data_IF_643773493613
#
_entry.id   IF_643773493613
#
_cell.length_a   1.000
_cell.length_b   1.000
_cell.length_c   1.000
_cell.angle_alpha   90.00
_cell.angle_beta   90.00
_cell.angle_gamma   90.00
#
_symmetry.space_group_name_H-M   'P 1'
#
loop_
_entity.id
_entity.type
_entity.pdbx_description
1 polymer ?
#
# COMPACT_ATOMS: atom_id res chain seq x y z
N UNK A 1 0.67 20.43 0.90
CA UNK A 1 1.82 20.36 0.55
C UNK A 1 2.33 20.01 -0.54
N UNK A 2 3.31 20.67 -1.56
CA UNK A 2 3.73 19.39 -2.52
C UNK A 2 5.37 18.60 -1.99
N UNK A 3 5.55 17.57 -2.53
CA UNK A 3 6.88 16.34 -2.16
C UNK A 3 8.43 17.71 -2.75
N UNK A 4 8.81 17.80 -1.68
CA UNK A 4 10.12 18.83 -2.06
C UNK A 4 11.17 18.66 -3.03
N UNK A 5 10.72 17.59 -3.26
CA UNK A 5 11.80 16.49 -4.84
C UNK A 5 11.01 16.24 -5.53
N UNK A 6 11.16 15.82 -7.21
CA UNK A 6 10.31 15.57 -7.55
C UNK A 6 10.86 13.42 -7.37
N UNK A 7 9.66 13.03 -6.90
CA UNK A 7 9.82 11.46 -6.82
C UNK A 7 9.60 11.06 -8.01
N UNK A 8 10.52 10.00 -8.61
CA UNK A 8 10.84 9.00 -8.95
C UNK A 8 10.45 7.37 -9.03
N UNK A 9 9.65 7.06 -9.52
CA UNK A 9 9.13 5.76 -9.38
C UNK A 9 10.39 4.86 -10.61
N UNK A 10 11.11 4.20 -10.63
CA UNK A 10 11.69 2.96 -11.28
C UNK A 10 11.00 1.49 -10.96
N UNK A 11 10.50 0.65 -12.45
CA UNK A 11 9.75 -0.56 -12.22
C UNK A 11 11.11 -1.11 -13.04
N UNK A 12 11.78 -2.31 -12.81
CA UNK A 12 12.34 -3.02 -13.65
C UNK A 12 11.54 -4.10 -13.52
N UNK A 13 11.73 -5.12 -14.48
CA UNK A 13 11.03 -6.23 -14.59
C UNK A 13 12.47 -7.60 -14.25
N UNK A 14 12.17 -7.97 -13.21
CA UNK A 14 13.32 -8.74 -13.42
C UNK A 14 13.36 -10.00 -13.28
N UNK A 15 13.87 -10.90 -13.97
CA UNK A 15 14.15 -12.34 -14.59
C UNK A 15 13.67 -13.14 -13.45
N UNK A 16 12.42 -13.85 -13.88
CA UNK A 16 12.27 -14.79 -12.95
C UNK A 16 13.30 -15.60 -11.92
N UNK A 17 13.84 -14.82 -11.06
CA UNK A 17 14.32 -16.36 -9.82
C UNK A 17 13.41 -17.23 -9.38
N UNK A 18 13.45 -18.46 -9.93
CA UNK A 18 13.54 -19.68 -9.58
C UNK A 18 12.18 -20.00 -9.04
N UNK A 19 10.90 -19.46 -9.78
CA UNK A 19 9.73 -19.84 -9.08
C UNK A 19 9.07 -20.78 -9.99
N UNK A 20 9.02 -21.85 -10.52
CA UNK A 20 7.56 -22.63 -11.13
C UNK A 20 6.70 -21.82 -11.04
N UNK A 21 6.38 -21.61 -11.87
CA UNK A 21 4.67 -20.54 -11.82
C UNK A 21 3.83 -21.48 -11.58
N UNK A 22 3.52 -21.99 -10.26
CA UNK A 22 1.94 -22.54 -10.21
C UNK A 22 1.08 -21.74 -10.42
N UNK A 23 0.54 -21.09 -11.58
CA UNK A 23 -0.75 -20.62 -12.21
C UNK A 23 -1.65 -21.50 -11.12
N UNK A 24 -1.97 -21.38 -10.09
CA UNK A 24 -2.84 -22.23 -9.39
C UNK A 24 -4.26 -21.61 -9.55
N UNK A 25 -5.26 -21.79 -10.43
CA UNK A 25 -6.74 -21.71 -10.64
C UNK A 25 -7.07 -20.49 -10.86
N UNK A 26 -7.65 -20.07 -12.44
CA UNK A 26 -8.85 -19.94 -12.78
C UNK A 26 -9.12 -20.49 -13.80
N UNK A 27 -10.45 -21.17 -13.61
CA UNK A 27 -11.26 -22.49 -14.73
C UNK A 27 -10.65 -21.70 -16.30
N UNK A 28 -9.16 -22.38 -16.74
CA UNK A 28 -9.41 -23.09 -17.70
C UNK A 28 -7.45 -23.43 -18.02
N UNK A 29 -6.77 -24.28 -17.95
CA UNK A 29 -5.66 -24.50 -18.20
C UNK A 29 -4.83 -23.09 -18.86
N UNK A 30 -3.25 -23.15 -18.54
CA UNK A 30 -1.69 -22.80 -19.11
C UNK A 30 -1.36 -23.80 -18.75
N UNK A 31 -1.52 -24.60 -19.45
CA UNK A 31 -0.12 -25.50 -20.28
C UNK A 31 -0.27 -25.34 -21.77
N UNK A 32 0.82 -24.75 -22.11
CA UNK A 32 1.08 -25.06 -23.80
C UNK A 32 1.51 -26.10 -23.73
N UNK A 33 0.82 -27.01 -24.50
CA UNK A 33 1.10 -28.54 -24.92
C UNK A 33 2.21 -28.45 -25.95
N UNK A 34 2.32 -27.32 -26.66
CA UNK A 34 3.72 -27.09 -27.17
C UNK A 34 5.01 -26.74 -26.63
N UNK A 35 4.93 -25.78 -25.58
CA UNK A 35 6.35 -24.90 -25.30
C UNK A 35 6.43 -24.99 -23.87
N UNK A 36 6.41 -26.21 -23.08
CA UNK A 36 6.60 -25.99 -21.76
C UNK A 36 6.07 -24.71 -20.54
N UNK A 37 7.12 -24.83 -19.35
CA UNK A 37 6.86 -23.61 -18.69
C UNK A 37 7.24 -22.27 -19.15
N UNK A 38 6.40 -21.39 -18.65
CA UNK A 38 6.72 -19.85 -18.81
C UNK A 38 8.03 -19.82 -18.08
N UNK A 39 8.89 -20.05 -18.34
CA UNK A 39 10.25 -20.18 -17.53
C UNK A 39 11.26 -18.10 -17.82
N UNK A 40 10.82 -17.33 -18.56
CA UNK A 40 11.75 -16.66 -18.70
C UNK A 40 10.74 -15.35 -19.38
N UNK A 41 10.73 -13.81 -19.56
CA UNK A 41 10.28 -12.75 -19.72
C UNK A 41 9.61 -12.62 -21.26
N UNK A 42 10.46 -13.38 -22.46
CA UNK A 42 9.77 -13.70 -23.49
C UNK A 42 9.29 -14.67 -24.00
N UNK A 43 8.77 -15.78 -22.72
CA UNK A 43 8.10 -16.82 -22.69
C UNK A 43 6.74 -16.16 -22.58
N UNK A 44 6.37 -15.18 -21.54
CA UNK A 44 5.58 -14.60 -21.09
C UNK A 44 5.32 -13.84 -21.72
N UNK A 45 5.70 -12.91 -22.83
CA UNK A 45 5.46 -11.97 -24.21
C UNK A 45 4.92 -12.54 -25.04
N UNK A 46 5.56 -13.70 -25.18
CA UNK A 46 4.34 -14.17 -26.40
C UNK A 46 3.23 -15.38 -25.91
N UNK A 47 3.57 -15.57 -24.59
CA UNK A 47 1.82 -16.42 -24.62
C UNK A 47 1.03 -15.24 -24.51
N UNK A 48 1.17 -14.19 -23.72
CA UNK A 48 0.70 -12.89 -23.76
C UNK A 48 0.00 -12.53 -24.77
N UNK A 49 0.32 -12.39 -25.89
CA UNK A 49 0.78 -12.07 -26.89
C UNK A 49 -0.15 -13.18 -28.28
N UNK A 50 -0.36 -14.19 -27.93
CA UNK A 50 -0.62 -15.08 -28.68
C UNK A 50 -2.02 -14.86 -28.31
N UNK A 51 -2.35 -14.60 -26.84
CA UNK A 51 -3.43 -14.78 -26.10
C UNK A 51 -4.64 -13.11 -26.34
N UNK A 52 -3.74 -12.19 -26.55
CA UNK A 52 -4.90 -10.48 -26.95
C UNK A 52 -5.75 -10.82 -28.08
N UNK A 53 -7.17 -11.25 -27.35
CA UNK A 53 -8.44 -10.67 -27.73
C UNK A 53 -7.81 -9.19 -26.98
N UNK A 54 -8.34 -7.89 -28.02
CA UNK A 54 -7.35 -6.37 -27.33
C UNK A 54 -8.53 -5.98 -26.01
N UNK A 55 -9.15 -6.32 -25.89
CA UNK A 55 -9.81 -5.87 -24.98
C UNK A 55 -9.98 -6.25 -23.02
N UNK A 56 -9.08 -7.30 -23.02
CA UNK A 56 -8.70 -7.50 -21.53
C UNK A 56 -7.04 -6.96 -21.27
N UNK A 57 -7.25 -5.64 -20.13
CA UNK A 57 -5.73 -5.54 -19.47
C UNK A 57 -4.50 -6.62 -19.48
N UNK A 58 -3.34 -6.53 -19.76
CA UNK A 58 -2.52 -7.73 -19.81
C UNK A 58 -2.09 -7.18 -18.15
N UNK A 59 -2.21 -6.32 -17.54
CA UNK A 59 -2.03 -6.16 -16.31
C UNK A 59 -2.54 -7.21 -15.30
N UNK A 60 -3.85 -7.04 -15.68
CA UNK A 60 -5.04 -8.43 -14.71
C UNK A 60 -4.53 -9.84 -15.34
N UNK A 61 -4.20 -10.19 -16.56
CA UNK A 61 -3.67 -11.56 -16.94
C UNK A 61 -2.38 -11.76 -16.16
N UNK A 62 -1.41 -11.23 -15.52
CA UNK A 62 -0.38 -11.48 -15.18
C UNK A 62 -0.50 -10.56 -13.63
N UNK A 63 -1.48 -10.28 -13.42
CA UNK A 63 -1.70 -9.98 -11.80
C UNK A 63 -0.76 -10.89 -10.78
N UNK A 64 -0.70 -12.15 -10.38
CA UNK A 64 -0.45 -12.80 -9.62
C UNK A 64 1.13 -13.03 -9.87
N UNK A 65 1.94 -12.81 -11.28
CA UNK A 65 3.20 -12.77 -11.55
C UNK A 65 4.22 -11.93 -10.53
N UNK A 66 5.00 -12.62 -9.64
CA UNK A 66 6.00 -11.70 -9.16
C UNK A 66 7.25 -11.08 -9.92
N UNK A 67 7.39 -10.62 -10.70
CA UNK A 67 8.49 -10.01 -11.66
C UNK A 67 8.93 -8.73 -11.30
N UNK A 68 7.99 -7.78 -10.32
CA UNK A 68 8.52 -6.19 -10.45
C UNK A 68 9.69 -6.04 -9.22
N UNK A 69 10.69 -5.12 -9.55
CA UNK A 69 11.43 -4.97 -8.91
C UNK A 69 11.05 -3.12 -8.70
N UNK A 70 10.76 -2.69 -7.81
CA UNK A 70 10.14 -1.10 -7.45
C UNK A 70 10.82 -0.13 -6.85
N UNK A 71 11.77 0.63 -7.55
CA UNK A 71 13.21 1.63 -6.78
C UNK A 71 14.07 0.57 -5.46
N UNK A 72 14.11 -0.44 -6.01
CA UNK A 72 15.22 -1.80 -5.98
C UNK A 72 14.32 -3.01 -4.83
N UNK A 73 12.71 -2.11 -4.53
CA UNK A 73 12.32 -3.78 -3.75
C UNK A 73 11.74 -4.54 -4.54
N UNK A 74 12.62 -6.07 -4.90
CA UNK A 74 12.32 -6.99 -5.63
C UNK A 74 11.16 -7.67 -5.50
N UNK A 75 10.62 -8.70 -6.24
CA UNK A 75 9.70 -9.81 -5.67
C UNK A 75 8.41 -9.45 -5.62
N UNK A 76 8.04 -8.13 -6.18
CA UNK A 76 6.68 -7.64 -5.89
C UNK A 76 5.71 -8.12 -6.80
N UNK A 77 4.48 -8.16 -6.66
CA UNK A 77 3.30 -8.83 -7.59
C UNK A 77 2.78 -7.85 -8.48
N UNK A 78 2.35 -7.81 -9.73
CA UNK A 78 1.93 -7.34 -10.36
C UNK A 78 0.38 -6.82 -9.84
N UNK A 79 -0.29 -7.49 -9.93
CA UNK A 79 -1.13 -6.89 -8.61
C UNK A 79 -1.23 -5.94 -7.35
N UNK A 80 -0.07 -6.13 -6.98
CA UNK A 80 0.46 -5.41 -5.52
C UNK A 80 1.18 -3.79 -5.84
N UNK A 81 1.44 -3.47 -7.22
CA UNK A 81 2.05 -2.76 -7.72
C UNK A 81 1.66 -1.20 -7.14
N UNK A 82 0.19 -1.02 -7.30
CA UNK A 82 -0.29 0.02 -6.47
C UNK A 82 -0.38 0.34 -5.06
N UNK A 83 0.11 -1.08 -4.39
CA UNK A 83 -0.12 -0.74 -2.95
C UNK A 83 1.70 -0.35 -2.64
N UNK A 84 2.33 -0.98 -3.05
CA UNK A 84 3.54 -0.90 -2.81
C UNK A 84 4.41 1.04 -3.73
N UNK A 85 3.67 1.10 -4.42
CA UNK A 85 4.02 2.72 -4.77
C UNK A 85 2.93 3.64 -3.70
N UNK A 86 2.04 3.44 -3.63
CA UNK A 86 1.13 4.63 -3.08
C UNK A 86 1.67 4.30 -1.34
N UNK A 87 1.66 2.63 -0.91
CA UNK A 87 1.29 2.68 0.74
C UNK A 87 2.82 2.72 0.96
N UNK A 88 3.73 2.37 0.17
CA UNK A 88 5.14 2.02 0.79
C UNK A 88 6.07 2.67 -0.23
N UNK A 89 5.95 3.84 -0.98
CA UNK A 89 7.11 4.31 -1.70
C UNK A 89 6.42 5.97 -1.29
N UNK A 90 5.40 6.13 -1.72
CA UNK A 90 4.73 7.53 -1.80
C UNK A 90 4.35 8.04 -0.06
N UNK A 91 3.65 7.03 0.11
CA UNK A 91 3.45 7.26 2.19
C UNK A 91 4.62 7.47 2.40
N UNK A 92 5.79 6.83 2.53
CA UNK A 92 7.06 6.85 3.54
C UNK A 92 7.70 7.97 2.86
N UNK A 93 7.67 8.54 1.94
CA UNK A 93 8.31 9.75 1.64
C UNK A 93 7.37 10.87 1.78
N UNK A 94 6.07 10.66 1.61
CA UNK A 94 6.11 12.12 2.47
C UNK A 94 5.83 12.16 4.03
N UNK A 95 5.73 11.22 4.60
CA UNK A 95 5.78 10.67 6.22
C UNK A 95 7.88 11.15 6.40
N UNK A 96 8.59 10.88 5.62
CA UNK A 96 9.54 11.33 5.67
C UNK A 96 10.30 12.91 5.75
N UNK A 97 9.68 13.34 4.72
CA UNK A 97 9.53 14.69 4.42
C UNK A 97 9.16 15.88 5.78
N UNK A 98 8.14 14.70 6.15
CA UNK A 98 7.45 15.47 7.68
C UNK A 98 8.13 15.37 8.98
N UNK A 99 9.24 14.85 8.95
CA UNK A 99 9.84 14.41 10.22
C UNK A 99 9.35 13.50 10.99
N UNK A 100 8.23 13.10 10.39
CA UNK A 100 7.33 11.90 11.38
C UNK A 100 8.27 10.44 12.18
N UNK A 101 8.97 9.99 10.99
CA UNK A 101 10.24 8.96 11.57
C UNK A 101 10.74 9.38 12.71
N UNK A 102 11.34 10.50 12.31
CA UNK A 102 12.35 11.26 13.53
C UNK A 102 11.32 11.49 14.77
N UNK A 103 9.96 11.93 14.66
CA UNK A 103 9.18 12.10 16.02
C UNK A 103 8.88 10.62 16.64
N UNK A 104 9.04 9.69 15.72
CA UNK A 104 8.38 8.27 16.59
C UNK A 104 10.08 7.82 16.75
N UNK A 105 10.75 8.15 16.37
CA UNK A 105 12.07 7.24 16.14
C UNK A 105 12.36 6.36 17.28
N UNK A 106 12.15 6.85 18.56
CA UNK A 106 11.87 5.69 20.03
C UNK A 106 11.22 4.87 19.99
N UNK A 107 9.69 4.92 19.18
CA UNK A 107 8.76 3.65 19.72
C UNK A 107 9.27 3.18 18.14
N UNK A 108 9.77 3.76 16.70
CA UNK A 108 10.53 2.66 15.47
C UNK A 108 11.51 2.09 16.08
N UNK A 109 12.25 2.62 16.92
CA UNK A 109 13.82 1.71 17.32
C UNK A 109 13.06 0.15 17.93
N UNK A 110 12.03 0.68 19.13
CA UNK A 110 11.55 -0.32 20.16
C UNK A 110 10.92 -1.32 19.13
N UNK A 111 10.57 -1.47 18.15
CA UNK A 111 10.41 -2.74 17.02
C UNK A 111 11.56 -2.78 16.55
N UNK A 112 12.80 -2.93 16.68
CA UNK A 112 13.71 -3.34 15.78
C UNK A 112 14.15 -2.95 14.45
N UNK A 113 14.20 -1.48 14.46
CA UNK A 113 14.42 -0.13 13.08
C UNK A 113 14.45 -0.60 12.22
N UNK A 114 13.00 -0.91 11.92
CA UNK A 114 12.43 -0.72 10.25
C UNK A 114 12.98 0.41 9.34
N UNK A 115 14.00 1.39 9.53
CA UNK A 115 14.93 2.07 8.63
C UNK A 115 15.83 1.64 8.20
N UNK A 116 16.32 0.05 8.97
CA UNK A 116 17.83 0.03 8.36
C UNK A 116 17.36 -1.47 7.27
N UNK A 117 16.40 -2.00 7.35
CA UNK A 117 16.26 -3.53 6.70
C UNK A 117 14.68 -3.72 6.10
N UNK A 118 14.61 -3.55 5.34
CA UNK A 118 13.44 -4.02 3.69
C UNK A 118 12.32 -2.97 4.21
N UNK A 119 11.62 -2.54 3.26
CA UNK A 119 10.32 -1.57 3.23
C UNK A 119 9.26 -2.44 3.26
N UNK A 120 9.95 -3.62 3.06
CA UNK A 120 8.62 -5.26 3.48
C UNK A 120 8.80 -5.87 5.00
N UNK A 121 9.30 -5.15 5.84
CA UNK A 121 9.12 -5.61 7.08
C UNK A 121 7.81 -5.53 7.79
N UNK A 122 7.53 -6.11 8.80
CA UNK A 122 6.08 -6.07 9.66
C UNK A 122 5.91 -4.56 10.11
N UNK A 123 6.76 -4.12 10.30
CA UNK A 123 6.94 -2.52 10.61
C UNK A 123 6.73 -1.71 9.64
N UNK A 124 7.18 -1.69 8.25
CA UNK A 124 6.93 -1.49 7.37
C UNK A 124 5.24 -1.12 6.62
N UNK A 125 4.75 -2.71 6.42
CA UNK A 125 3.55 -2.92 6.78
C UNK A 125 2.29 -2.07 7.62
N UNK A 126 3.14 -1.67 9.01
CA UNK A 126 2.11 -0.83 9.93
C UNK A 126 2.07 0.47 9.49
N UNK A 127 2.78 1.25 8.94
CA UNK A 127 3.51 2.38 8.44
C UNK A 127 1.88 2.43 6.78
N UNK A 128 2.44 1.46 5.91
CA UNK A 128 1.33 1.31 4.83
C UNK A 128 -0.07 0.97 4.74
N UNK A 129 -0.26 0.34 5.60
CA UNK A 129 -1.46 0.18 6.43
C UNK A 129 -2.38 1.27 6.63
N UNK A 130 -1.59 2.68 6.86
CA UNK A 130 -2.45 3.82 7.88
C UNK A 130 -2.81 4.43 6.22
N UNK A 131 -2.28 4.36 4.72
CA UNK A 131 -2.58 5.01 3.54
C UNK A 131 -3.70 4.28 3.13
N UNK A 132 -3.32 2.66 3.20
CA UNK A 132 -4.13 1.61 2.33
C UNK A 132 -5.32 1.60 3.02
N UNK A 133 -5.70 1.78 4.41
CA UNK A 133 -7.09 1.98 4.69
C UNK A 133 -7.63 3.53 4.71
N UNK A 134 -6.90 4.53 5.02
CA UNK A 134 -7.52 5.59 3.85
C UNK A 134 -8.09 5.55 2.36
N UNK A 135 -7.74 4.95 1.71
CA UNK A 135 -7.63 4.67 0.57
C UNK A 135 -9.08 3.81 0.43
N UNK A 136 -9.14 2.58 1.53
CA UNK A 136 -10.44 1.93 1.29
C UNK A 136 -11.48 2.82 1.80
N UNK A 137 -11.42 3.55 2.30
CA UNK A 137 -12.44 4.72 3.36
C UNK A 137 -13.30 5.72 2.14
N UNK A 138 -12.30 6.00 1.26
CA UNK A 138 -12.89 7.04 0.53
C UNK A 138 -13.80 6.11 -1.89
N UNK A 139 -13.36 4.78 -1.18
CA UNK A 139 -14.22 4.02 -2.47
C UNK A 139 -15.37 3.03 -1.39
N UNK A 140 -15.27 2.49 -0.48
CA UNK A 140 -16.11 1.35 0.26
C UNK A 140 -16.90 2.60 0.52
N UNK A 141 -18.35 1.90 0.45
CA UNK A 141 -20.27 2.47 0.64
C UNK A 141 -20.07 2.93 2.31
N UNK A 142 -20.48 3.31 2.50
CA UNK A 142 -20.56 3.91 4.48
C UNK A 142 -20.89 2.42 4.99
N UNK A 143 -22.06 1.54 4.65
CA UNK A 143 -21.94 0.21 5.59
C UNK A 143 -21.23 -0.43 5.48
N UNK A 144 -19.95 -0.46 4.82
CA UNK A 144 -18.90 -1.52 4.48
C UNK A 144 -17.49 -1.01 5.04
N UNK A 145 -17.92 0.65 6.23
CA UNK A 145 -16.93 1.07 6.82
C UNK A 145 -16.83 0.31 8.33
N UNK A 146 -15.71 -0.71 8.59
CA UNK A 146 -15.56 -0.82 10.11
C UNK A 146 -15.14 0.73 10.76
N UNK A 147 -16.04 1.10 11.96
CA UNK A 147 -16.04 2.12 12.52
C UNK A 147 -15.81 1.84 14.25
N UNK A 148 -14.58 2.02 14.55
CA UNK A 148 -14.08 1.71 16.16
C UNK A 148 -15.42 3.32 16.92
N UNK A 149 -15.81 3.43 18.23
CA UNK A 149 -15.95 4.36 18.33
C UNK A 149 -14.36 4.80 19.10
N UNK A 150 -14.02 5.99 18.65
CA UNK A 150 -13.29 7.14 19.62
C UNK A 150 -12.94 7.23 20.89
N UNK A 151 -14.28 7.03 21.75
CA UNK A 151 -14.00 7.36 22.84
C UNK A 151 -13.36 6.39 23.82
N UNK A 152 -13.09 5.02 22.92
CA UNK A 152 -12.47 3.97 23.71
C UNK A 152 -10.59 4.19 23.27
N UNK A 153 -10.12 5.26 22.13
CA UNK A 153 -8.90 5.60 21.97
C UNK A 153 -8.77 6.56 22.97
N UNK A 154 -9.65 7.79 23.52
CA UNK A 154 -9.52 8.83 24.16
C UNK A 154 -9.12 8.36 25.79
N UNK A 155 -10.23 7.23 26.27
CA UNK A 155 -9.79 6.44 27.21
C UNK A 155 -8.64 5.58 27.41
N UNK A 156 -8.24 5.01 26.15
CA UNK A 156 -6.67 4.40 26.49
C UNK A 156 -6.10 5.65 26.56
N UNK A 157 -5.51 6.51 25.92
CA UNK A 157 -4.70 8.03 25.62
C UNK A 157 -4.54 8.54 27.22
N UNK A 158 -5.87 8.78 27.75
CA UNK A 158 -6.15 9.48 29.36
C UNK A 158 -5.24 8.60 30.45
N UNK A 159 -5.74 7.04 30.29
CA UNK A 159 -5.15 6.51 31.30
C UNK A 159 -3.62 6.05 31.44
N UNK A 160 -2.86 6.48 29.91
CA UNK A 160 -1.33 6.00 29.50
C UNK A 160 -1.17 7.40 30.13
N UNK A 161 -1.89 9.11 29.92
CA UNK A 161 -0.67 9.97 30.54
C UNK A 161 -1.07 9.99 32.08
N UNK A 162 -2.32 9.65 32.58
CA UNK A 162 -2.30 9.90 33.92
C UNK A 162 -1.71 8.54 35.17
N UNK A 163 -1.23 7.76 34.19
CA UNK A 163 -0.32 6.61 34.91
C UNK A 163 1.26 6.90 35.04
N UNK A 164 1.52 7.91 34.28
CA UNK A 164 2.89 8.66 34.23
C UNK A 164 3.58 7.36 33.53
N UNK A 165 3.45 6.50 33.03
CA UNK A 165 3.72 5.78 32.64
C UNK A 165 5.28 5.75 31.74
N UNK A 166 6.06 5.08 31.57
CA UNK A 166 7.28 5.90 30.59
C UNK A 166 7.43 5.90 29.47
N UNK A 167 6.25 5.75 29.29
CA UNK A 167 5.00 5.48 27.20
C UNK A 167 4.81 6.83 27.17
N UNK A 168 4.72 7.76 28.21
CA UNK A 168 4.08 9.26 28.27
C UNK A 168 4.73 10.04 27.47
N UNK A 169 4.10 10.10 26.03
CA UNK A 169 5.07 10.64 24.74
C UNK A 169 4.39 11.90 24.71
N UNK A 170 4.82 13.01 24.49
CA UNK A 170 4.62 14.43 23.91
C UNK A 170 3.60 13.85 22.42
N UNK A 171 3.75 12.92 21.48
CA UNK A 171 3.09 12.34 20.61
C UNK A 171 1.40 12.09 21.36
N UNK A 172 1.23 11.50 22.72
CA UNK A 172 -0.17 11.11 22.88
C UNK A 172 -0.63 12.25 23.46
N UNK A 173 -0.05 13.46 24.36
CA UNK A 173 -0.59 14.02 24.35
C UNK A 173 -1.61 15.55 23.14
N UNK A 174 -0.85 15.45 22.36
CA UNK A 174 -0.99 16.04 20.99
C UNK A 174 -2.82 15.12 20.68
N UNK A 175 -2.30 14.06 20.25
CA UNK A 175 -3.55 13.31 19.57
C UNK A 175 -4.64 13.59 20.67
N UNK A 176 -4.39 13.39 21.66
CA UNK A 176 -5.57 13.37 22.80
C UNK A 176 -6.26 14.57 22.80
N UNK A 177 -5.45 15.87 23.06
CA UNK A 177 -6.02 16.92 22.22
C UNK A 177 -6.73 17.65 21.64
N UNK A 178 -6.01 16.50 20.00
CA UNK A 178 -6.54 17.08 18.96
C UNK A 178 -8.05 15.95 19.15
N UNK A 179 -8.04 14.95 19.35
CA UNK A 179 -9.28 14.21 19.04
C UNK A 179 -10.30 14.60 20.34
N UNK A 180 -9.98 15.14 21.43
CA UNK A 180 -11.08 16.11 22.39
C UNK A 180 -11.64 17.59 21.98
N UNK A 181 -10.79 17.77 20.90
CA UNK A 181 -11.65 18.99 19.80
C UNK A 181 -11.86 18.48 18.25
N UNK A 182 -12.51 17.38 18.20
CA UNK A 182 -12.65 16.85 17.24
C UNK A 182 -14.28 16.81 16.77
N UNK A 183 -15.08 17.29 16.39
CA UNK A 183 -16.61 16.99 15.79
C UNK A 183 -16.72 15.23 15.78
N UNK A 184 -16.97 14.72 16.47
CA UNK A 184 -17.15 13.28 16.65
C UNK A 184 -18.55 12.90 15.43
N UNK A 185 -19.56 13.61 14.79
CA UNK A 185 -20.11 13.61 13.89
C UNK A 185 -19.68 14.32 12.35
N UNK A 186 -18.06 14.44 12.16
CA UNK A 186 -17.61 14.84 11.28
C UNK A 186 -17.20 13.36 10.43
N UNK A 187 -16.52 13.81 8.89
CA UNK A 187 -16.27 12.61 7.99
C UNK A 187 -15.07 12.68 8.54
N UNK A 188 -14.06 13.29 9.12
CA UNK A 188 -12.87 13.44 9.79
C UNK A 188 -12.44 12.41 10.95
N UNK A 189 -13.63 12.27 11.71
CA UNK A 189 -14.22 11.32 13.00
C UNK A 189 -14.02 9.93 12.28
N UNK A 190 -15.00 9.91 11.44
CA UNK A 190 -15.10 8.81 10.41
C UNK A 190 -14.36 7.85 9.91
N UNK A 191 -13.19 8.93 9.33
CA UNK A 191 -11.97 8.49 9.01
C UNK A 191 -10.93 8.35 10.33
N UNK A 192 -11.04 8.87 10.57
CA UNK A 192 -9.93 8.36 12.00
C UNK A 192 -10.23 6.80 12.55
N UNK A 193 -11.56 6.72 13.24
CA UNK A 193 -12.04 5.36 13.30
C UNK A 193 -12.56 4.47 12.11
N UNK A 194 -11.97 4.47 11.20
CA UNK A 194 -11.89 3.43 9.95
C UNK A 194 -10.30 3.39 9.88
N UNK A 195 -9.35 4.02 9.79
CA UNK A 195 -8.00 4.07 9.59
C UNK A 195 -7.86 3.29 10.99
N UNK A 196 -8.00 3.50 12.37
CA UNK A 196 -7.71 3.08 13.36
C UNK A 196 -8.21 1.26 13.43
N UNK A 197 -9.38 1.13 12.65
CA UNK A 197 -9.78 -0.08 13.38
C UNK A 197 -9.02 -0.90 11.64
N UNK A 198 -8.39 -0.61 10.77
CA UNK A 198 -8.23 -1.14 9.83
C UNK A 198 -6.57 -1.43 10.33
N UNK A 199 -5.95 -0.25 10.92
CA UNK A 199 -4.53 -1.03 10.92
C UNK A 199 -4.34 -1.87 12.49
N UNK A 200 -5.67 -1.93 13.19
CA UNK A 200 -5.54 -2.68 14.35
C UNK A 200 -5.91 -4.07 13.84
N UNK A 201 -6.59 -4.21 12.84
CA UNK A 201 -6.80 -5.40 12.11
C UNK A 201 -5.93 -6.05 11.59
N UNK A 202 -5.14 -5.38 10.57
CA UNK A 202 -3.77 -5.91 9.71
C UNK A 202 -2.47 -6.04 10.83
N UNK A 203 -2.80 -5.58 12.07
CA UNK A 203 -1.61 -5.55 13.11
C UNK A 203 -1.86 -6.95 13.59
N UNK A 204 -3.52 -7.19 14.03
CA UNK A 204 -3.11 -8.59 14.64
C UNK A 204 -3.48 -9.96 13.45
N UNK A 205 -3.26 -9.59 11.85
CA UNK A 205 -3.52 -10.40 11.04
C UNK A 205 -1.83 -10.78 10.89
N UNK A 206 -0.80 -9.82 10.86
CA UNK A 206 0.74 -9.51 10.68
C UNK A 206 1.12 -10.96 11.91
N UNK A 207 0.38 -10.66 13.16
CA UNK A 207 1.19 -11.18 14.41
C UNK A 207 0.57 -12.41 14.32
N UNK A 208 -0.88 -13.05 13.54
CA UNK A 208 -1.57 -14.26 13.33
C UNK A 208 -0.46 -15.20 12.17
N UNK A 209 -0.44 -14.49 11.03
CA UNK A 209 0.19 -14.58 10.17
C UNK A 209 1.95 -15.03 10.36
N UNK A 210 2.68 -14.23 10.97
CA UNK A 210 4.50 -14.19 11.50
C UNK A 210 4.68 -14.40 12.32
N UNK A 211 3.75 -14.45 13.76
CA UNK A 211 4.07 -14.34 14.82
C UNK A 211 4.19 -13.29 15.50
N UNK A 212 4.24 -12.64 16.63
CA UNK A 212 4.43 -11.27 17.41
C UNK A 212 5.37 -10.41 16.95
N UNK A 213 5.21 -9.42 16.72
CA UNK A 213 6.26 -8.31 16.54
C UNK A 213 6.84 -7.50 18.24
N UNK A 214 8.18 -8.04 18.09
CA UNK A 214 9.09 -8.21 19.82
C UNK A 214 9.19 -6.21 19.63
N UNK A 215 9.13 -6.24 21.04
CA UNK A 215 9.79 -4.78 21.43
C UNK A 215 11.02 -4.73 22.38
N UNK A 216 11.68 -4.12 21.97
CA UNK A 216 12.95 -3.94 22.55
C UNK A 216 13.37 -2.71 23.62
N UNK A 217 14.10 -3.02 24.29
CA UNK A 217 14.49 -1.51 25.47
C UNK A 217 15.85 -0.96 24.80
N UNK A 218 16.08 0.49 25.40
CA UNK A 218 17.13 1.00 24.85
C UNK A 218 18.13 0.55 24.94
N UNK A 219 18.72 -0.53 25.88
CA UNK A 219 19.85 -1.40 25.68
C UNK A 219 20.00 -2.49 24.45
N UNK A 220 18.42 -2.67 23.83
CA UNK A 220 18.43 -3.84 22.53
C UNK A 220 17.76 -5.38 23.33
N UNK A 221 17.37 -5.37 24.66
CA UNK A 221 17.29 -6.19 25.32
C UNK A 221 15.11 -6.41 25.48
N UNK A 222 14.93 -7.92 24.98
CA UNK A 222 13.57 -7.75 24.95
C UNK A 222 12.69 -7.38 25.85
N UNK A 223 11.87 -6.63 25.64
CA UNK A 223 10.90 -5.85 26.74
C UNK A 223 9.44 -6.00 26.43
N UNK A 224 9.06 -6.91 25.51
CA UNK A 224 7.90 -7.64 25.52
C UNK A 224 7.26 -8.16 23.81
N UNK A 225 6.33 -7.56 23.68
CA UNK A 225 5.59 -7.51 22.21
C UNK A 225 4.50 -6.22 21.93
N UNK A 226 4.91 -5.55 20.83
CA UNK A 226 3.65 -4.84 20.30
C UNK A 226 2.38 -5.07 20.45
N UNK A 227 1.42 -4.45 21.49
CA UNK A 227 0.24 -3.87 21.48
C UNK A 227 -0.54 -3.44 20.54
N UNK A 228 -1.39 -4.27 19.88
CA UNK A 228 -2.30 -3.03 18.51
C UNK A 228 -3.48 -1.70 19.17
N UNK A 229 -2.87 -2.08 20.53
CA UNK A 229 -3.53 -1.36 21.41
C UNK A 229 -2.85 0.03 22.17
N UNK A 230 -1.37 -0.56 22.09
CA UNK A 230 -0.82 0.44 22.70
C UNK A 230 -0.36 1.58 22.00
N UNK A 231 -1.16 2.43 23.20
CA UNK A 231 -0.87 4.12 23.13
C UNK A 231 -0.32 5.00 22.32
N UNK A 232 1.26 4.90 21.88
CA UNK A 232 2.18 5.32 21.24
C UNK A 232 2.29 5.07 19.51
N UNK A 233 1.88 3.62 19.39
CA UNK A 233 0.96 3.04 18.26
C UNK A 233 -0.32 3.66 17.32
N UNK A 234 -1.47 3.68 18.70
CA UNK A 234 -2.71 4.67 18.42
C UNK A 234 -2.05 5.77 17.97
N UNK A 235 -0.81 6.52 18.42
CA UNK A 235 -1.08 8.23 18.22
C UNK A 235 0.16 8.40 16.63
N UNK A 236 0.73 7.07 16.80
CA UNK A 236 1.75 6.73 15.37
C UNK A 236 0.12 7.13 14.39
N UNK A 237 -0.13 6.15 14.04
CA UNK A 237 -1.36 5.92 12.85
C UNK A 237 -2.54 7.18 13.13
N UNK A 238 -2.76 7.63 13.96
CA UNK A 238 -3.25 8.98 14.07
C UNK A 238 -2.52 10.26 13.53
N UNK A 239 -1.39 10.60 13.81
CA UNK A 239 -0.52 11.49 13.00
C UNK A 239 0.29 11.47 11.74
N UNK A 240 0.10 9.90 11.35
CA UNK A 240 0.69 9.54 10.09
C UNK A 240 -0.58 10.25 9.19
N UNK A 241 -1.57 9.89 9.43
CA UNK A 241 -3.29 9.94 8.99
C UNK A 241 -3.19 11.77 9.06
N UNK A 242 -2.87 12.20 9.73
CA UNK A 242 -3.33 13.78 9.80
C UNK A 242 -2.20 14.86 8.68
N UNK A 243 -0.67 14.08 8.81
CA UNK A 243 -0.21 14.54 7.54
C UNK A 243 -0.42 13.93 6.16
N UNK A 244 -0.69 12.58 6.02
CA UNK A 244 -1.25 12.05 4.48
C UNK A 244 -2.41 12.77 4.16
N UNK A 245 -3.35 13.63 5.12
CA UNK A 245 -4.91 13.83 4.83
C UNK A 245 -3.93 15.62 4.47
N UNK A 246 -2.62 15.89 4.42
CA UNK A 246 -2.53 17.77 4.49
C UNK A 246 -1.40 17.34 3.01
N UNK A 247 -1.22 16.54 2.39
CA UNK A 247 -0.15 16.01 1.40
C UNK A 247 -0.80 16.21 0.14
N UNK A 248 -0.06 15.58 -0.90
CA UNK A 248 -0.12 15.72 -2.24
C UNK A 248 -1.79 14.47 -2.60
N UNK A 249 -1.82 14.23 -1.49
CA UNK A 249 -3.26 13.43 -1.38
C UNK A 249 -4.33 14.11 -1.20
N UNK A 250 -4.05 14.93 -0.51
CA UNK A 250 -5.01 16.44 -0.18
C UNK A 250 -6.09 16.74 -1.96
N UNK A 251 -5.19 17.09 -2.99
CA UNK A 251 -5.42 17.48 -4.18
C UNK A 251 -5.82 16.48 -5.25
N UNK A 252 -5.46 15.24 -5.17
CA UNK A 252 -5.92 14.34 -5.97
C UNK A 252 -6.54 13.57 -4.86
N UNK A 253 -8.08 12.76 -5.41
CA UNK A 253 -8.06 11.83 -5.34
C UNK A 253 -7.06 10.36 -5.33
N UNK A 254 -6.58 9.52 -4.15
CA UNK A 254 -6.59 8.61 -4.31
C UNK A 254 -6.41 7.61 -5.29
N UNK A 255 -7.81 7.47 -5.70
CA UNK A 255 -8.36 6.46 -6.83
C UNK A 255 -8.25 7.20 -8.22
N UNK A 256 -7.98 8.46 -8.36
CA UNK A 256 -7.41 9.31 -9.79
C UNK A 256 -5.61 8.64 -9.79
N UNK A 257 -5.08 8.84 -9.18
CA UNK A 257 -3.51 7.85 -8.64
C UNK A 257 -3.35 6.40 -9.11
N UNK A 258 -4.72 5.83 -8.46
CA UNK A 258 -4.20 4.50 -8.58
C UNK A 258 -4.86 4.18 -10.28
N UNK A 259 -5.92 4.85 -10.76
CA UNK A 259 -6.50 4.72 -12.18
C UNK A 259 -4.70 4.72 -12.98
N UNK A 260 -4.42 6.16 -12.80
CA UNK A 260 -3.57 6.98 -13.70
C UNK A 260 -2.40 5.68 -13.88
N UNK A 261 -1.60 5.28 -12.34
CA UNK A 261 -0.48 3.87 -12.34
C UNK A 261 -1.21 2.98 -13.26
N UNK A 262 -2.58 2.42 -13.31
CA UNK A 262 -2.90 1.31 -13.75
C UNK A 262 -3.28 1.69 -15.06
N UNK A 263 -3.09 2.69 -15.88
CA UNK A 263 -2.70 3.17 -17.15
C UNK A 263 -1.67 2.99 -17.60
N UNK A 264 -0.60 3.85 -17.07
CA UNK A 264 0.82 4.25 -17.49
C UNK A 264 1.13 2.52 -17.38
N UNK A 265 1.56 1.98 -16.11
CA UNK A 265 1.53 0.70 -16.26
C UNK A 265 0.76 -0.33 -17.35
N UNK A 266 0.13 -0.39 -17.53
CA UNK A 266 -0.42 -1.27 -18.75
C UNK A 266 0.30 -1.01 -20.31
N UNK A 267 -0.10 0.40 -20.38
CA UNK A 267 0.80 1.18 -21.40
C UNK A 267 2.45 0.09 -21.80
N UNK A 268 2.78 0.68 -20.25
CA UNK A 268 4.13 0.29 -20.54
C UNK A 268 4.72 -1.24 -20.81
N UNK A 269 3.69 -1.94 -19.84
CA UNK A 269 3.40 -3.67 -20.27
C UNK A 269 3.25 -4.07 -22.15
N UNK A 270 1.99 -3.13 -22.61
CA UNK A 270 1.99 -3.60 -23.98
C UNK A 270 3.23 -3.11 -24.69
N UNK A 271 4.22 -1.54 -24.65
CA UNK A 271 5.04 -1.60 -25.14
C UNK A 271 6.36 -2.47 -24.81
N UNK A 272 6.04 -3.23 -23.68
CA UNK A 272 7.76 -4.12 -23.59
C UNK A 272 6.93 -5.45 -24.62
N UNK A 273 5.82 -5.83 -24.83
CA UNK A 273 5.20 -6.94 -25.17
C UNK A 273 5.74 -7.14 -26.85
N UNK A 274 5.47 -5.92 -26.77
CA UNK A 274 5.58 -5.32 -28.37
C UNK A 274 7.26 -5.10 -28.61
N UNK A 275 7.64 -4.29 -28.00
CA UNK A 275 8.83 -4.13 -28.50
C UNK A 275 10.11 -5.34 -28.37
N UNK A 276 9.81 -6.08 -27.16
CA UNK A 276 10.63 -7.48 -26.70
C UNK A 276 11.87 -7.11 -26.05
N UNK A 277 12.14 -5.59 -25.77
CA UNK A 277 13.77 -4.90 -25.00
C UNK A 277 13.65 -3.91 -24.21
N UNK A 278 12.53 -3.87 -23.50
CA UNK A 278 12.61 -3.04 -22.12
C UNK A 278 11.88 -3.75 -21.04
N UNK A 279 13.29 -3.78 -20.24
CA UNK A 279 13.35 -4.63 -18.82
C UNK A 279 12.77 -3.32 -17.53
N UNK A 280 12.62 -2.28 -17.87
CA UNK A 280 12.72 -1.28 -16.99
C UNK A 280 11.99 -0.09 -17.38
N UNK A 281 11.29 0.90 -16.73
CA UNK A 281 10.62 2.13 -16.92
C UNK A 281 10.57 2.89 -15.73
N UNK A 282 10.12 4.45 -16.08
CA UNK A 282 10.33 4.80 -14.84
C UNK A 282 9.07 5.91 -15.05
N UNK A 283 8.05 6.29 -13.90
CA UNK A 283 7.19 7.03 -14.24
C UNK A 283 7.42 8.38 -12.87
N UNK A 284 7.31 9.63 -13.19
CA UNK A 284 7.20 10.97 -12.05
C UNK A 284 6.09 10.82 -11.48
N UNK A 285 5.68 10.91 -10.15
CA UNK A 285 4.92 11.22 -9.09
C UNK A 285 3.91 11.94 -9.81
N UNK A 286 4.22 13.57 -10.08
CA UNK A 286 4.06 14.21 -10.87
C UNK A 286 2.99 14.00 -12.27
N UNK A 287 3.15 12.79 -12.91
CA UNK A 287 2.95 12.43 -13.75
C UNK A 287 1.49 11.69 -13.25
N UNK A 288 1.37 11.20 -12.36
CA UNK A 288 -0.03 10.50 -11.69
C UNK A 288 -1.44 11.49 -11.32
N UNK A 289 -1.01 13.02 -11.46
CA UNK A 289 -1.46 13.69 -11.07
C UNK A 289 -2.39 14.76 -12.32
N UNK A 290 -1.66 14.82 -13.70
CA UNK A 290 -2.16 15.35 -14.92
C UNK A 290 -2.74 13.93 -16.10
N UNK A 291 -3.35 13.01 -16.19
CA UNK A 291 -4.07 12.25 -17.28
C UNK A 291 -4.30 12.56 -17.98
N UNK A 292 -4.12 14.08 -18.18
CA UNK A 292 -4.72 14.75 -19.74
C UNK A 292 -3.28 14.90 -20.87
N UNK A 293 -2.24 14.76 -20.39
CA UNK A 293 -0.87 14.26 -21.29
C UNK A 293 -0.80 13.21 -22.14
N UNK A 294 -1.60 12.22 -21.22
CA UNK A 294 -0.77 10.88 -22.01
C UNK A 294 -1.48 10.06 -22.57
N UNK A 295 -0.95 9.80 -24.07
CA UNK A 295 -1.02 9.34 -25.23
C UNK A 295 -1.19 7.85 -24.96
N UNK A 296 -2.89 7.50 -25.65
CA UNK A 296 -2.66 5.98 -25.12
C UNK A 296 -2.35 5.21 -26.61
N UNK A 297 -1.90 4.03 -26.37
CA UNK A 297 -2.54 2.96 -27.63
C UNK A 297 -3.34 1.90 -27.49
N UNK A 298 -3.69 1.92 -26.11
CA UNK A 298 -4.97 0.71 -26.42
C UNK A 298 -6.33 1.45 -26.43
N UNK A 299 -7.39 0.11 -26.34
CA UNK A 299 -8.40 0.42 -27.17
C UNK A 299 -9.22 1.16 -25.80
N UNK A 300 -10.50 1.82 -26.36
CA UNK A 300 -11.18 2.14 -25.55
C UNK A 300 -12.03 0.72 -24.70
N UNK A 301 -11.99 -0.09 -25.30
CA UNK A 301 -12.93 -0.93 -23.78
C UNK A 301 -11.50 -1.25 -23.10
N UNK A 302 -10.07 -1.49 -23.19
CA UNK A 302 -8.71 -1.43 -22.15
C UNK A 302 -9.46 -0.62 -21.28
N UNK A 303 -9.13 0.69 -22.00
CA UNK A 303 -9.49 1.92 -20.88
C UNK A 303 -10.47 2.03 -20.19
N UNK A 304 -11.47 1.64 -20.57
CA UNK A 304 -13.20 1.89 -19.80
C UNK A 304 -12.81 0.68 -18.64
N UNK A 305 -11.90 -0.69 -18.98
CA UNK A 305 -11.96 -1.46 -18.02
C UNK A 305 -10.80 -1.17 -16.37
N UNK A 306 -9.84 -0.87 -17.60
CA UNK A 306 -9.11 0.67 -16.54
C UNK A 306 -9.83 0.95 -15.28
N UNK A 307 -10.80 1.61 -15.83
CA UNK A 307 -11.68 3.33 -14.97
C UNK A 307 -12.30 2.26 -14.08
N UNK A 308 -13.22 1.02 -14.78
CA UNK A 308 -14.22 0.69 -13.94
C UNK A 308 -13.53 -0.28 -13.14
N UNK A 309 -12.24 -0.87 -13.02
CA UNK A 309 -11.75 -1.75 -12.43
C UNK A 309 -10.16 -0.91 -12.04
N UNK A 310 -9.82 -0.23 -11.59
CA UNK A 310 -9.02 0.19 -10.83
C UNK A 310 -7.93 -0.64 -10.11
N UNK A 311 -8.69 -1.82 -9.47
CA UNK A 311 -9.08 -2.23 -8.40
C UNK A 311 -8.43 -3.57 -8.96
N UNK A 312 -7.91 -4.09 -10.24
CA UNK A 312 -7.63 -5.06 -10.05
C UNK A 312 -6.02 -5.22 -9.68
N UNK A 313 -5.14 -4.08 -9.06
CA UNK A 313 -4.07 -3.86 -8.86
C UNK A 313 -3.84 -3.54 -7.91
N UNK A 314 -5.23 -3.38 -6.56
CA UNK A 314 -5.05 -2.51 -5.46
C UNK A 314 -5.53 -3.39 -4.66
N UNK A 315 -6.68 -4.23 -4.83
CA UNK A 315 -7.07 -4.32 -3.24
C UNK A 315 -6.93 -6.26 -3.29
N UNK A 316 -6.17 -6.83 -2.49
CA UNK A 316 -6.31 -8.49 -1.64
C UNK A 316 -7.73 -8.44 -1.99
N UNK A 317 -7.95 -9.71 -2.45
CA UNK A 317 -9.45 -9.98 -3.36
C UNK A 317 -10.47 -9.85 -1.72
N UNK A 318 -10.89 -8.58 -1.98
CA UNK A 318 -12.31 -9.20 -0.68
C UNK A 318 -13.12 -9.80 -1.46
N UNK A 319 -12.87 -11.59 -1.47
CA UNK A 319 -14.01 -12.24 -1.32
C UNK A 319 -15.49 -11.27 -1.05
N UNK A 320 -16.04 -10.68 -2.19
CA UNK A 320 -17.67 -10.72 -2.34
C UNK A 320 -18.15 -12.19 -1.84
N UNK A 321 -19.19 -12.47 -0.67
CA UNK A 321 -19.93 -13.61 -0.81
C UNK A 321 -20.37 -13.57 -1.93
N UNK A 322 -20.31 -14.17 -3.21
CA UNK A 322 -20.64 -14.60 -4.17
C UNK A 322 -22.65 -14.91 -3.49
N UNK A 323 -23.81 -13.85 -3.95
CA UNK A 323 -24.98 -14.31 -3.35
C UNK A 323 -25.54 -15.35 -2.88
#
# INVERSE_FOLDING_TARGET
MILHEPLTIIITIDQFINQSIEIKRLDNFIFDSRTGLISNFNDLCIFIGRRTNQDIPITYEIREVRMLEINKMANSKVSFINHDILDHIITFKILEEQGFFDQYSAFLTSLGNPYKRYFFNREAELVAAINYARRQFSVLPTSARCQLDLSIIEKILEKSIQSKLPSNSANQNDVLSYLNNLDKASDEAELIAHVLSNTILEAEELQRNYGMTLTFDRKGQLNGRLDPWNPEYLSFVIDGLRILKNSIFQFISVQDIAINLAIIMEEEFRGMIISLTKNEFSIQVSDLSDSTSLNFSMSSQTQRLLKEYPHFNTFRDFVFPVP
#
